data_IF_130718286727
#
_entry.id   IF_130718286727
#
_cell.length_a   1.000
_cell.length_b   1.000
_cell.length_c   1.000
_cell.angle_alpha   90.00
_cell.angle_beta   90.00
_cell.angle_gamma   90.00
#
_symmetry.space_group_name_H-M   'P 1'
#
loop_
_entity.id
_entity.type
_entity.pdbx_description
1 polymer ?
#
# COMPACT_ATOMS: atom_id res chain seq x y z
N UNK A 1 18.31 -9.57 -17.72
CA UNK A 1 17.21 -10.21 -17.81
C UNK A 1 16.49 -9.28 -17.51
N UNK A 2 16.48 -7.98 -16.24
CA UNK A 2 15.36 -7.16 -15.65
C UNK A 2 15.80 -6.11 -16.26
N UNK A 3 16.95 -5.60 -16.49
CA UNK A 3 17.35 -4.45 -17.07
C UNK A 3 17.32 -4.53 -19.38
N UNK A 4 17.39 -5.57 -19.71
CA UNK A 4 16.42 -6.11 -20.81
C UNK A 4 15.36 -5.77 -21.02
N UNK A 5 14.28 -6.08 -20.09
CA UNK A 5 12.58 -5.93 -20.35
C UNK A 5 12.64 -4.37 -19.89
N UNK A 6 13.52 -3.84 -18.73
CA UNK A 6 13.18 -2.11 -18.49
C UNK A 6 13.80 -1.47 -20.05
N UNK A 7 14.63 -2.06 -20.97
CA UNK A 7 15.38 -1.68 -21.60
C UNK A 7 13.58 -1.44 -23.02
N UNK A 8 12.71 -2.77 -22.73
CA UNK A 8 11.65 -2.71 -24.17
C UNK A 8 10.78 -1.93 -23.39
N UNK A 9 10.68 -1.31 -22.16
CA UNK A 9 9.97 -1.07 -21.37
C UNK A 9 8.45 -1.43 -20.74
N UNK A 10 8.72 -2.65 -20.50
CA UNK A 10 8.25 -3.83 -19.47
C UNK A 10 8.45 -3.72 -18.46
N UNK A 11 7.69 -4.18 -17.55
CA UNK A 11 7.72 -4.58 -15.91
C UNK A 11 7.99 -6.04 -15.71
N UNK A 12 9.41 -5.88 -14.64
CA UNK A 12 8.88 -7.45 -14.68
C UNK A 12 8.74 -8.00 -12.78
N UNK A 13 7.96 -8.89 -13.31
CA UNK A 13 7.88 -9.86 -12.06
C UNK A 13 8.53 -11.20 -12.02
N UNK A 14 9.24 -10.83 -10.56
CA UNK A 14 9.83 -11.93 -10.00
C UNK A 14 8.61 -13.57 -9.41
N UNK A 15 8.66 -14.57 -10.26
CA UNK A 15 7.74 -15.80 -9.31
C UNK A 15 8.82 -16.34 -8.26
N UNK A 16 8.22 -17.12 -7.64
CA UNK A 16 8.84 -17.63 -6.76
C UNK A 16 9.82 -17.17 -5.51
N UNK A 17 9.57 -16.22 -5.49
CA UNK A 17 9.91 -15.36 -4.11
C UNK A 17 9.87 -15.84 -2.58
N UNK A 18 11.09 -16.56 -2.27
CA UNK A 18 10.81 -17.73 -0.97
C UNK A 18 11.75 -17.26 0.38
N UNK A 19 12.68 -16.33 -0.06
CA UNK A 19 13.51 -16.03 1.31
C UNK A 19 13.75 -14.90 1.29
N UNK A 20 14.07 -13.78 2.36
CA UNK A 20 14.44 -12.39 2.36
C UNK A 20 15.27 -12.29 1.40
N UNK A 21 16.70 -13.30 1.35
CA UNK A 21 17.81 -13.08 0.66
C UNK A 21 17.77 -13.24 -0.98
N UNK A 22 17.12 -13.72 -1.29
CA UNK A 22 16.33 -13.67 -2.84
C UNK A 22 15.53 -12.18 -2.95
N UNK A 23 14.92 -11.56 -2.13
CA UNK A 23 13.93 -10.40 -2.18
C UNK A 23 14.95 -9.48 -2.17
N UNK A 24 15.90 -9.60 -1.45
CA UNK A 24 16.92 -8.25 -1.36
C UNK A 24 17.81 -8.49 -2.78
N UNK A 25 18.16 -9.34 -3.41
CA UNK A 25 18.86 -9.62 -4.74
C UNK A 25 17.78 -8.73 -5.84
N UNK A 26 16.76 -9.30 -5.50
CA UNK A 26 15.76 -8.32 -6.45
C UNK A 26 15.70 -6.71 -6.75
N UNK A 27 15.52 -6.94 -5.43
CA UNK A 27 15.47 -5.22 -5.25
C UNK A 27 16.16 -4.48 -5.69
N UNK A 28 17.82 -5.37 -5.47
CA UNK A 28 19.26 -4.57 -5.78
C UNK A 28 19.64 -4.65 -7.51
N UNK A 29 18.38 -5.86 -8.32
CA UNK A 29 18.53 -5.55 -9.58
C UNK A 29 17.56 -4.79 -9.92
N UNK A 30 16.87 -3.82 -9.51
CA UNK A 30 16.03 -3.10 -9.78
C UNK A 30 14.12 -3.84 -10.28
N UNK A 31 14.09 -5.10 -9.83
CA UNK A 31 12.74 -5.89 -9.77
C UNK A 31 11.45 -5.06 -9.72
N UNK A 32 10.54 -4.82 -10.53
CA UNK A 32 9.32 -4.29 -10.06
C UNK A 32 8.30 -4.93 -8.85
N UNK A 33 8.15 -5.94 -9.33
CA UNK A 33 7.44 -6.68 -8.15
C UNK A 33 7.98 -8.36 -7.96
N UNK A 34 7.39 -8.26 -6.72
CA UNK A 34 7.94 -10.09 -6.48
C UNK A 34 6.83 -10.52 -5.55
N UNK A 35 6.66 -11.78 -6.07
CA UNK A 35 5.85 -13.10 -6.21
C UNK A 35 6.11 -13.99 -5.23
N UNK A 36 5.31 -14.98 -4.53
CA UNK A 36 6.23 -16.20 -3.83
C UNK A 36 5.77 -16.08 -2.22
N UNK A 37 6.04 -17.63 -1.95
CA UNK A 37 5.62 -17.79 -0.61
C UNK A 37 6.47 -17.11 0.72
N UNK A 38 6.83 -16.00 0.62
CA UNK A 38 7.59 -15.38 1.37
C UNK A 38 6.72 -14.21 1.97
N UNK A 39 5.83 -13.74 0.89
CA UNK A 39 4.96 -12.80 0.63
C UNK A 39 3.43 -13.14 1.36
N UNK A 40 2.85 -14.44 1.00
CA UNK A 40 1.52 -15.42 1.29
C UNK A 40 1.87 -16.52 0.86
N UNK A 41 2.01 -17.57 2.00
CA UNK A 41 1.66 -19.07 1.62
C UNK A 41 0.35 -19.15 0.85
N UNK A 42 -0.24 -20.27 0.34
CA UNK A 42 -1.44 -20.83 0.11
C UNK A 42 -2.41 -20.93 1.33
N UNK A 43 -3.72 -20.59 1.48
CA UNK A 43 -3.99 -20.41 2.32
C UNK A 43 -5.64 -20.73 2.11
N UNK A 44 -6.53 -21.01 2.75
CA UNK A 44 -7.52 -21.33 2.49
C UNK A 44 -8.63 -19.86 2.15
N UNK A 45 -9.47 -19.72 1.15
CA UNK A 45 -10.33 -18.53 0.16
C UNK A 45 -10.93 -18.01 1.75
N UNK A 46 -11.05 -18.77 2.64
CA UNK A 46 -11.91 -17.57 4.26
C UNK A 46 -10.75 -16.90 4.37
N UNK A 47 -9.36 -17.59 4.77
CA UNK A 47 -8.04 -16.57 5.27
C UNK A 47 -7.94 -15.65 4.00
N UNK A 48 -8.07 -16.01 2.86
CA UNK A 48 -7.61 -14.95 1.87
C UNK A 48 -8.58 -13.70 1.83
N UNK A 49 -9.14 -13.33 1.88
CA UNK A 49 -10.60 -12.69 2.24
C UNK A 49 -9.85 -12.10 3.34
N UNK A 50 -9.48 -12.33 4.25
CA UNK A 50 -8.97 -11.33 5.95
C UNK A 50 -7.68 -11.00 5.16
N UNK A 51 -6.73 -11.83 4.50
CA UNK A 51 -5.31 -11.46 4.19
C UNK A 51 -5.39 -9.97 3.17
N UNK A 52 -6.35 -10.24 2.27
CA UNK A 52 -6.12 -9.59 1.29
C UNK A 52 -7.03 -8.09 1.67
N UNK A 53 -7.84 -8.28 2.48
CA UNK A 53 -8.51 -6.84 3.29
C UNK A 53 -7.17 -6.25 4.15
N UNK A 54 -6.64 -7.07 4.77
CA UNK A 54 -4.88 -6.15 5.65
C UNK A 54 -3.75 -5.98 5.02
N UNK A 55 -4.00 -6.60 3.64
CA UNK A 55 -2.19 -6.11 2.32
C UNK A 55 -2.58 -4.97 2.05
N UNK A 56 -1.26 -4.31 2.81
CA UNK A 56 -0.77 -3.25 2.15
C UNK A 56 0.11 -2.77 1.28
N UNK A 57 -0.38 -3.13 0.00
CA UNK A 57 0.61 -2.83 -1.17
C UNK A 57 2.09 -2.16 -0.65
N UNK A 58 3.09 -2.72 -0.73
CA UNK A 58 4.04 -2.25 -0.66
C UNK A 58 4.82 -2.23 -2.33
N UNK A 59 4.64 -1.32 -3.11
CA UNK A 59 5.21 -1.62 -4.18
C UNK A 59 6.85 -1.75 -4.19
N UNK A 60 7.70 -2.47 -4.38
CA UNK A 60 8.99 -2.84 -4.28
C UNK A 60 9.83 -0.99 -4.49
N UNK A 61 9.14 -0.22 -5.58
CA UNK A 61 9.57 0.98 -5.80
C UNK A 61 8.60 1.63 -6.09
N UNK A 62 8.06 2.26 -4.96
CA UNK A 62 6.34 3.27 -5.32
C UNK A 62 7.41 4.35 -5.07
N UNK A 63 8.22 5.05 -5.94
CA UNK A 63 8.50 6.47 -6.20
C UNK A 63 7.51 7.16 -6.31
N UNK A 64 6.54 7.06 -6.47
CA UNK A 64 5.42 8.10 -6.54
C UNK A 64 4.53 8.61 -5.27
N UNK A 65 6.06 9.92 -4.91
CA UNK A 65 5.35 10.53 -3.48
C UNK A 65 3.83 11.25 -3.88
N UNK A 66 3.28 11.04 -4.61
CA UNK A 66 1.85 11.92 -5.14
C UNK A 66 0.90 11.12 -4.32
N UNK A 67 0.74 9.84 -3.82
CA UNK A 67 -0.34 8.78 -3.72
C UNK A 67 -0.52 8.39 -2.18
N UNK A 68 -1.35 8.22 -1.81
CA UNK A 68 -1.20 7.55 -0.15
C UNK A 68 -2.34 6.17 -0.37
N UNK A 69 -2.41 5.12 0.18
CA UNK A 69 -2.79 3.61 0.22
C UNK A 69 -4.03 3.92 1.61
N UNK A 70 -5.78 4.29 1.24
CA UNK A 70 -6.27 3.73 1.95
C UNK A 70 -6.53 2.90 2.80
N UNK A 71 -6.15 2.91 4.50
CA UNK A 71 -5.86 1.82 4.88
C UNK A 71 -7.88 0.93 5.81
N UNK A 72 -8.06 1.51 5.19
CA UNK A 72 -10.03 0.68 5.01
C UNK A 72 -10.72 0.17 3.57
N UNK A 73 -9.74 0.61 2.78
CA UNK A 73 -11.02 0.20 1.46
C UNK A 73 -9.87 -0.47 0.35
N UNK A 74 -8.14 -0.04 0.90
CA UNK A 74 -7.09 -0.65 -0.15
C UNK A 74 -6.88 0.26 -1.28
N UNK A 75 -7.77 1.59 -1.47
CA UNK A 75 -8.14 2.15 -3.00
C UNK A 75 -6.25 2.92 -2.53
N UNK A 76 -5.87 3.72 -4.08
CA UNK A 76 -4.81 4.67 -3.92
C UNK A 76 -5.87 6.21 -3.92
N UNK A 77 -4.95 7.02 -3.51
CA UNK A 77 -5.86 8.14 -3.23
C UNK A 77 -4.88 9.19 -3.40
N UNK A 78 -4.90 10.43 -4.15
CA UNK A 78 -4.07 11.27 -3.98
C UNK A 78 -3.44 11.80 -2.61
N UNK A 79 -2.04 12.26 -2.52
CA UNK A 79 -1.86 12.87 -1.02
C UNK A 79 -2.31 13.97 -0.99
N UNK A 80 -2.70 14.83 -1.41
CA UNK A 80 -3.65 16.59 -1.33
C UNK A 80 -4.68 16.00 -1.14
N UNK A 81 -5.49 15.07 -1.72
CA UNK A 81 -7.22 14.82 -1.31
C UNK A 81 -7.03 14.14 -0.13
N UNK A 82 -6.03 13.75 0.35
CA UNK A 82 -6.02 12.87 1.53
C UNK A 82 -6.22 13.64 3.22
N UNK A 83 -5.04 14.56 3.19
CA UNK A 83 -5.57 15.75 3.91
C UNK A 83 -6.03 17.03 4.39
N UNK A 84 -6.63 17.62 2.91
CA UNK A 84 -7.24 18.68 3.04
C UNK A 84 -8.60 18.90 3.16
N UNK A 85 -9.40 19.40 3.83
CA UNK A 85 -10.49 20.15 3.73
C UNK A 85 -11.34 20.19 2.62
N UNK A 86 -10.92 20.08 1.57
CA UNK A 86 -11.22 20.20 0.16
C UNK A 86 -11.35 18.86 -0.28
N UNK A 87 -10.50 17.31 -0.04
CA UNK A 87 -10.42 16.68 -0.47
C UNK A 87 -11.33 15.40 0.11
N UNK A 88 -11.94 16.29 1.03
CA UNK A 88 -13.20 15.29 2.02
C UNK A 88 -13.97 14.81 1.32
N UNK A 89 -14.53 15.77 0.28
CA UNK A 89 -15.54 14.80 -1.22
C UNK A 89 -15.40 13.98 -1.60
N UNK A 90 -13.66 14.16 -1.87
CA UNK A 90 -13.43 13.45 -2.79
C UNK A 90 -13.22 11.80 -1.98
N UNK A 91 -12.48 12.06 -0.78
CA UNK A 91 -12.53 10.19 0.06
C UNK A 91 -14.29 10.03 0.25
N UNK A 92 -15.13 10.94 0.99
CA UNK A 92 -16.32 10.20 0.54
C UNK A 92 -17.32 9.61 -0.76
N UNK A 93 -16.68 10.40 -2.10
CA UNK A 93 -17.19 9.97 -2.65
C UNK A 93 -16.51 8.69 -3.45
N UNK A 94 -15.15 8.20 -3.17
CA UNK A 94 -14.59 7.61 -3.83
C UNK A 94 -14.00 5.94 -3.03
N UNK A 95 -14.03 6.23 -1.46
CA UNK A 95 -14.05 5.50 -0.45
C UNK A 95 -15.10 5.32 0.44
N UNK A 96 -16.06 6.33 0.61
CA UNK A 96 -17.35 5.95 1.49
C UNK A 96 -16.95 6.44 2.70
N UNK A 97 -17.97 6.50 3.72
CA UNK A 97 -18.56 7.20 4.71
C UNK A 97 -16.83 6.48 5.82
N UNK A 98 -17.01 5.48 5.93
CA UNK A 98 -16.36 4.74 6.99
C UNK A 98 -14.63 5.31 7.18
N UNK A 99 -14.73 5.70 5.52
CA UNK A 99 -12.98 5.84 5.58
C UNK A 99 -12.65 7.30 5.49
N UNK A 100 -14.03 8.18 4.86
CA UNK A 100 -13.88 9.73 5.18
C UNK A 100 -13.67 10.28 6.46
N UNK A 101 -14.77 9.47 7.93
CA UNK A 101 -14.85 9.46 8.77
C UNK A 101 -13.43 9.28 9.78
N UNK A 102 -12.42 8.17 9.13
CA UNK A 102 -11.02 7.94 10.01
C UNK A 102 -10.09 9.18 9.39
N UNK A 103 -10.51 9.57 7.80
CA UNK A 103 -9.27 10.62 8.04
C UNK A 103 -9.38 11.94 7.78
N UNK A 104 -10.73 12.36 8.28
CA UNK A 104 -11.00 13.74 9.29
C UNK A 104 -10.62 13.02 10.78
N UNK A 105 -10.74 12.13 10.90
CA UNK A 105 -9.95 12.04 12.44
C UNK A 105 -8.30 12.23 12.71
N UNK A 106 -8.05 11.70 11.68
CA UNK A 106 -6.53 12.23 11.07
C UNK A 106 -5.77 13.67 11.25
N UNK A 107 -6.96 14.16 10.23
CA UNK A 107 -6.68 15.17 9.98
C UNK A 107 -6.83 16.20 11.17
N UNK A 108 -7.64 15.99 12.03
CA UNK A 108 -7.56 16.72 13.76
C UNK A 108 -6.22 16.51 14.47
N UNK A 109 -5.65 14.88 14.68
CA UNK A 109 -4.66 14.84 15.07
C UNK A 109 -3.02 15.11 14.28
N UNK A 110 -2.96 15.54 13.60
CA UNK A 110 -2.01 16.73 12.32
C UNK A 110 -1.53 17.46 12.66
N UNK A 111 -1.83 18.04 14.10
CA UNK A 111 -1.03 19.54 14.00
C UNK A 111 0.59 18.96 14.86
N UNK A 112 1.36 17.66 14.54
CA UNK A 112 1.99 17.84 15.50
C UNK A 112 2.66 16.53 14.13
N UNK A 113 4.31 17.04 13.58
CA UNK A 113 4.90 16.97 12.23
C UNK A 113 5.46 15.19 12.21
N UNK A 114 5.08 14.36 12.96
CA UNK A 114 5.88 13.05 12.91
C UNK A 114 4.65 11.72 12.82
N UNK A 115 3.74 12.11 12.16
CA UNK A 115 2.92 11.45 11.98
C UNK A 115 3.24 10.43 10.65
N UNK A 116 3.57 9.50 10.24
CA UNK A 116 3.76 8.54 9.00
C UNK A 116 2.47 8.53 8.57
N UNK A 117 2.07 9.00 7.28
CA UNK A 117 0.92 8.80 6.49
C UNK A 117 0.28 7.40 6.43
N UNK A 118 1.45 6.59 6.09
CA UNK A 118 0.85 5.02 6.14
C UNK A 118 0.87 4.29 7.47
N UNK A 119 0.63 5.04 8.96
CA UNK A 119 0.40 4.61 10.16
C UNK A 119 -0.82 4.30 10.15
N UNK A 120 -1.14 3.02 10.98
CA UNK A 120 -2.38 3.06 11.11
C UNK A 120 -2.48 2.43 12.62
N UNK A 121 -2.66 3.10 13.35
CA UNK A 121 -3.01 2.39 14.50
C UNK A 121 -3.49 2.01 14.65
N UNK A 122 -3.88 0.60 15.09
CA UNK A 122 -4.89 -0.78 15.80
C UNK A 122 -5.97 0.54 16.16
N UNK A 123 -7.26 0.46 15.94
CA UNK A 123 -7.99 1.09 16.97
C UNK A 123 -8.32 0.58 18.08
N UNK A 124 -8.00 1.30 19.27
CA UNK A 124 -7.66 0.76 20.61
C UNK A 124 -9.47 -0.11 20.44
N UNK A 125 -8.75 -1.41 21.18
CA UNK A 125 -9.50 -2.82 21.44
C UNK A 125 -10.31 -2.08 22.85
N UNK A 126 -11.56 -1.70 22.55
CA UNK A 126 -12.44 -1.74 23.85
C UNK A 126 -12.87 -2.87 24.25
#
# INVERSE_FOLDING_TARGET
MIQLAHGLGMDVVAEGVETSASLDLLRQADCDTGQGFLFAKPMPAAAFAVFVSQWRGATMNASDSTTTSCCVCCKEIPLDAAFTPEGAEYVEHFCGLECYQRFEARAKTGNETDADPNACDSLPSD
#
